data_IF_009489069141
#
_entry.id   IF_009489069141
#
_cell.length_a   1.000
_cell.length_b   1.000
_cell.length_c   1.000
_cell.angle_alpha   90.00
_cell.angle_beta   90.00
_cell.angle_gamma   90.00
#
_symmetry.space_group_name_H-M   'P 1'
#
loop_
_entity.id
_entity.type
_entity.pdbx_description
1 polymer ?
#
# COMPACT_ATOMS: atom_id res chain seq x y z
N UNK A 1 7.69 -19.63 15.12
CA UNK A 1 6.69 -19.06 16.27
C UNK A 1 6.17 -20.06 16.38
N UNK A 2 5.86 -20.14 18.10
CA UNK A 2 4.97 -21.15 18.37
C UNK A 2 3.33 -20.87 17.66
N UNK A 3 3.08 -22.46 17.48
CA UNK A 3 1.95 -22.92 16.80
C UNK A 3 0.31 -22.40 17.32
N UNK A 4 0.65 -22.14 18.90
CA UNK A 4 -0.33 -21.38 19.39
C UNK A 4 -0.55 -20.29 19.31
N UNK A 5 0.41 -19.47 19.30
CA UNK A 5 0.67 -17.84 18.71
C UNK A 5 0.11 -17.47 17.44
N UNK A 6 0.73 -18.25 16.23
CA UNK A 6 0.13 -18.08 15.46
C UNK A 6 -1.01 -18.11 15.07
N UNK A 7 -2.14 -19.24 15.91
CA UNK A 7 -3.32 -19.38 15.85
C UNK A 7 -3.86 -18.41 16.44
N UNK A 8 -3.32 -17.79 17.56
CA UNK A 8 -3.89 -16.77 18.44
C UNK A 8 -3.81 -15.64 17.09
N UNK A 9 -2.71 -14.94 16.92
CA UNK A 9 -3.02 -14.03 15.46
C UNK A 9 -3.93 -14.13 14.70
N UNK A 10 -4.06 -14.82 14.08
CA UNK A 10 -4.61 -15.60 12.89
C UNK A 10 -6.08 -15.23 13.64
N UNK A 11 -6.58 -15.70 14.58
CA UNK A 11 -8.20 -15.46 15.48
C UNK A 11 -8.26 -14.11 15.24
N UNK A 12 -7.03 -13.22 16.38
CA UNK A 12 -6.99 -11.73 16.04
C UNK A 12 -7.62 -10.99 14.87
N UNK A 13 -6.67 -11.78 13.82
CA UNK A 13 -6.99 -10.82 12.13
C UNK A 13 -8.29 -11.28 12.15
N UNK A 14 -8.71 -12.11 11.74
CA UNK A 14 -10.31 -12.77 11.55
C UNK A 14 -11.20 -12.18 12.06
N UNK A 15 -11.07 -11.56 13.41
CA UNK A 15 -12.26 -10.71 14.39
C UNK A 15 -11.66 -9.23 13.41
N UNK A 16 -10.81 -9.03 13.15
CA UNK A 16 -10.37 -7.22 12.69
C UNK A 16 -11.41 -7.32 11.19
N UNK A 17 -10.78 -8.01 10.32
CA UNK A 17 -11.28 -8.59 9.18
C UNK A 17 -12.99 -8.40 9.16
N UNK A 18 -13.44 -9.33 9.85
CA UNK A 18 -14.90 -9.21 9.86
C UNK A 18 -15.25 -8.17 10.36
N UNK A 19 -14.80 -7.71 11.84
CA UNK A 19 -15.68 -6.23 11.94
C UNK A 19 -15.45 -5.20 10.82
N UNK A 20 -14.33 -4.50 10.15
CA UNK A 20 -14.02 -4.12 8.78
C UNK A 20 -14.95 -4.16 7.70
N UNK A 21 -15.02 -5.20 7.44
CA UNK A 21 -16.42 -5.66 6.28
C UNK A 21 -17.56 -5.66 6.87
N UNK A 22 -17.93 -5.66 8.04
CA UNK A 22 -19.08 -5.19 8.67
C UNK A 22 -19.98 -3.54 8.38
N UNK A 23 -18.36 -2.70 7.93
CA UNK A 23 -18.58 -1.63 8.37
C UNK A 23 -17.95 -1.46 6.62
N UNK A 24 -18.15 -2.19 5.60
CA UNK A 24 -18.26 -1.83 4.30
C UNK A 24 -16.45 -1.80 3.93
N UNK A 25 -15.39 -1.77 4.61
CA UNK A 25 -13.95 -2.12 4.61
C UNK A 25 -13.66 -2.98 4.27
N UNK A 26 -12.55 -3.63 3.16
CA UNK A 26 -12.19 -4.84 2.69
C UNK A 26 -10.85 -4.93 3.44
N UNK A 27 -11.03 -6.70 4.27
CA UNK A 27 -9.69 -6.76 4.88
C UNK A 27 -8.97 -7.71 4.81
N UNK A 28 -7.69 -7.08 4.15
CA UNK A 28 -6.73 -8.88 3.54
C UNK A 28 -5.72 -9.49 4.77
N UNK A 29 -5.31 -9.94 4.65
CA UNK A 29 -4.44 -10.74 5.23
C UNK A 29 -3.45 -11.34 4.20
N UNK A 30 -2.01 -11.40 4.39
CA UNK A 30 -1.19 -12.07 3.66
C UNK A 30 0.27 -12.20 4.55
N UNK A 31 0.80 -13.53 3.86
CA UNK A 31 2.05 -13.67 5.07
C UNK A 31 3.21 -13.06 4.54
N UNK A 32 3.95 -12.60 2.96
CA UNK A 32 4.80 -12.12 2.65
C UNK A 32 4.44 -10.95 1.63
N UNK A 33 5.69 -10.17 1.11
CA UNK A 33 5.70 -9.39 0.58
C UNK A 33 5.24 -9.92 -1.37
N UNK A 34 5.16 -11.24 -1.82
CA UNK A 34 5.31 -12.19 -2.85
C UNK A 34 3.71 -11.93 -2.48
N UNK A 35 3.06 -12.12 -1.75
CA UNK A 35 1.47 -12.13 -1.60
C UNK A 35 1.19 -10.79 -1.79
N UNK A 36 1.25 -10.15 -1.27
CA UNK A 36 1.52 -8.38 -0.81
C UNK A 36 1.26 -8.03 -2.46
N UNK A 37 2.24 -7.94 -2.66
CA UNK A 37 2.22 -7.30 -4.77
C UNK A 37 1.56 -8.33 -5.35
N UNK A 38 1.04 -9.35 -5.07
CA UNK A 38 0.01 -9.76 -6.02
C UNK A 38 -1.30 -9.06 -5.66
N UNK A 39 -1.81 -9.14 -4.32
CA UNK A 39 -2.68 -8.40 -4.09
C UNK A 39 -2.82 -7.10 -4.51
N UNK A 40 -1.88 -5.85 -4.20
CA UNK A 40 -1.58 -4.67 -4.91
C UNK A 40 -1.89 -4.80 -6.43
N UNK A 41 -1.73 -5.99 -7.47
CA UNK A 41 -2.13 -5.51 -8.61
C UNK A 41 -2.96 -6.39 -9.01
N UNK A 42 -3.77 -6.67 -8.07
CA UNK A 42 -4.94 -6.56 -8.62
C UNK A 42 -5.99 -5.96 -7.97
N UNK A 43 -5.72 -5.11 -7.01
CA UNK A 43 -6.24 -3.68 -6.45
C UNK A 43 -6.45 -2.45 -7.12
N UNK A 44 -4.81 -2.52 -7.60
CA UNK A 44 -4.44 -1.27 -8.40
C UNK A 44 -5.15 -1.61 -10.30
N UNK A 45 -5.66 -0.48 -10.62
CA UNK A 45 -6.21 -0.02 -12.00
C UNK A 45 -4.65 0.33 -12.99
N UNK A 46 -4.31 -0.48 -14.26
CA UNK A 46 -3.63 -0.53 -15.03
C UNK A 46 -3.47 1.18 -15.25
N UNK A 47 -2.85 1.93 -15.37
CA UNK A 47 -2.80 3.29 -15.93
C UNK A 47 -3.45 4.39 -14.82
N UNK A 48 -3.80 3.46 -13.88
CA UNK A 48 -4.48 4.76 -13.00
C UNK A 48 -3.37 5.88 -12.01
N UNK A 49 -3.79 6.82 -11.51
CA UNK A 49 -2.60 7.51 -10.41
C UNK A 49 -2.47 7.27 -9.42
N UNK A 50 -1.24 6.65 -8.93
CA UNK A 50 -1.19 5.78 -7.65
C UNK A 50 -0.19 6.99 -6.72
N UNK A 51 -0.43 7.42 -5.67
CA UNK A 51 -0.05 7.72 -4.61
C UNK A 51 0.39 7.57 -3.31
N UNK A 52 1.43 7.82 -2.41
CA UNK A 52 1.98 7.10 -1.48
C UNK A 52 2.34 8.48 -0.28
N UNK A 53 1.72 7.99 1.03
CA UNK A 53 1.94 8.85 1.71
C UNK A 53 3.59 8.52 2.11
N UNK A 54 3.92 8.88 3.54
CA UNK A 54 5.04 8.80 4.28
C UNK A 54 5.30 7.32 5.20
N UNK A 55 5.49 6.30 4.57
CA UNK A 55 5.56 4.92 4.87
C UNK A 55 7.07 4.40 5.09
N UNK A 56 7.32 3.76 5.67
CA UNK A 56 8.89 2.81 5.68
C UNK A 56 8.13 1.53 5.36
N UNK A 57 7.08 1.24 6.18
CA UNK A 57 6.84 -0.16 5.37
C UNK A 57 6.34 -0.30 4.16
N UNK A 58 6.28 1.19 3.07
CA UNK A 58 6.41 1.01 1.44
C UNK A 58 7.47 0.56 1.32
N UNK A 59 8.82 0.83 2.14
CA UNK A 59 10.07 0.97 1.41
C UNK A 59 10.61 -0.57 1.90
N UNK A 60 10.16 -1.40 3.15
CA UNK A 60 10.46 -2.36 3.63
C UNK A 60 10.03 -3.46 2.75
N UNK A 61 8.88 -3.15 2.40
CA UNK A 61 8.22 -4.47 1.85
C UNK A 61 8.45 -4.31 0.28
N UNK A 62 9.55 -3.39 -0.35
CA UNK A 62 9.82 -3.13 -1.72
C UNK A 62 8.36 -2.66 -2.60
N UNK A 63 7.38 -2.28 -2.30
CA UNK A 63 6.09 -1.25 -2.66
C UNK A 63 6.54 -0.39 -3.47
N UNK A 64 7.54 0.57 -3.14
CA UNK A 64 7.70 1.96 -4.11
C UNK A 64 8.35 1.21 -5.16
N UNK A 65 9.63 0.43 -5.35
CA UNK A 65 9.93 -0.01 -6.62
C UNK A 65 8.73 -0.86 -7.44
N UNK A 66 8.05 -1.79 -6.83
CA UNK A 66 6.63 -2.48 -7.39
C UNK A 66 5.97 -1.35 -8.08
N UNK A 67 5.72 0.09 -7.47
CA UNK A 67 4.92 1.14 -8.45
C UNK A 67 5.53 1.64 -9.51
N UNK A 68 6.84 2.01 -9.28
CA UNK A 68 7.98 2.53 -9.74
C UNK A 68 8.14 1.39 -11.31
N UNK A 69 7.86 0.10 -11.50
CA UNK A 69 8.33 -0.33 -12.57
C UNK A 69 6.33 -1.24 -12.91
N UNK A 70 5.79 -0.47 -11.83
CA UNK A 70 4.13 -1.17 -12.26
C UNK A 70 3.63 -0.47 -13.69
N UNK A 71 2.73 -0.03 -14.27
CA UNK A 71 1.92 0.51 -15.28
C UNK A 71 0.88 1.25 -14.53
N UNK A 72 2.05 2.35 -14.16
CA UNK A 72 1.07 3.16 -13.16
C UNK A 72 1.73 4.76 -13.88
N UNK A 73 0.71 5.87 -13.38
CA UNK A 73 0.76 6.93 -12.94
C UNK A 73 1.88 7.20 -11.79
N UNK A 74 2.82 7.07 -11.37
CA UNK A 74 2.91 6.91 -10.06
C UNK A 74 3.65 8.29 -9.22
N UNK A 75 2.91 8.97 -8.53
CA UNK A 75 3.33 10.05 -7.72
C UNK A 75 4.73 10.01 -7.00
N UNK A 76 5.56 9.94 -7.55
CA UNK A 76 6.81 9.22 -7.10
C UNK A 76 7.73 10.62 -6.09
N UNK A 77 7.20 11.42 -5.05
CA UNK A 77 7.94 12.46 -4.40
C UNK A 77 9.15 12.24 -4.02
N UNK A 78 9.75 10.46 -4.20
CA UNK A 78 11.05 9.78 -3.65
C UNK A 78 11.76 9.66 -4.98
N UNK A 79 11.80 10.05 -6.14
CA UNK A 79 12.72 10.45 -7.60
C UNK A 79 13.67 11.23 -7.11
N UNK A 80 14.57 10.27 -7.40
CA UNK A 80 16.12 11.45 -7.49
C UNK A 80 16.01 12.22 -8.21
N UNK A 81 17.22 13.48 -7.93
CA UNK A 81 16.82 15.31 -8.60
C UNK A 81 15.67 15.43 -8.54
N UNK A 82 14.62 15.34 -7.82
CA UNK A 82 13.19 16.25 -7.66
C UNK A 82 13.69 17.15 -6.90
N UNK A 83 13.02 18.23 -7.24
CA UNK A 83 13.23 19.93 -6.75
C UNK A 83 11.97 19.92 -5.20
N UNK A 84 12.32 21.16 -4.90
CA UNK A 84 11.48 21.32 -3.44
C UNK A 84 9.78 21.50 -4.15
N UNK A 85 10.01 22.36 -5.16
CA UNK A 85 8.88 22.57 -5.94
C UNK A 85 7.71 21.76 -6.61
N UNK A 86 8.47 20.30 -7.61
CA UNK A 86 8.15 19.36 -7.60
C UNK A 86 7.66 18.63 -6.57
N UNK A 87 8.37 18.49 -5.84
CA UNK A 87 8.01 17.57 -4.31
C UNK A 87 6.95 18.30 -3.66
N UNK A 88 6.41 19.50 -3.51
CA UNK A 88 5.28 20.16 -3.38
C UNK A 88 4.39 20.08 -4.17
N UNK A 89 4.29 20.03 -5.69
CA UNK A 89 3.08 19.69 -6.40
C UNK A 89 2.93 18.33 -6.36
N UNK A 90 3.95 17.25 -5.85
CA UNK A 90 3.49 15.68 -6.15
C UNK A 90 2.43 15.79 -4.69
N UNK A 91 2.48 16.34 -3.53
CA UNK A 91 1.64 16.23 -2.40
C UNK A 91 0.34 16.68 -2.98
N UNK A 92 0.54 18.02 -3.56
CA UNK A 92 -0.61 18.25 -3.78
C UNK A 92 -1.35 17.78 -5.10
N UNK A 93 -0.93 16.97 -6.11
CA UNK A 93 -1.27 15.96 -6.96
C UNK A 93 -1.81 14.40 -5.76
N UNK A 94 -1.50 14.30 -4.96
CA UNK A 94 -1.98 13.16 -4.24
C UNK A 94 -3.58 13.16 -3.77
N UNK A 95 -3.70 14.63 -3.49
CA UNK A 95 -5.01 14.81 -3.49
C UNK A 95 -6.54 14.00 -4.52
N UNK A 96 -5.73 14.05 -5.85
CA UNK A 96 -6.56 13.43 -6.88
C UNK A 96 -6.15 12.56 -7.54
N UNK A 97 -5.02 11.49 -6.56
CA UNK A 97 -4.70 9.95 -7.15
C UNK A 97 -6.17 9.26 -6.97
N UNK A 98 -6.16 8.27 -7.87
CA UNK A 98 -7.46 7.27 -7.77
C UNK A 98 -7.10 6.22 -6.23
N UNK A 99 -5.52 5.66 -6.56
CA UNK A 99 -5.48 5.29 -5.04
C UNK A 99 -4.34 6.03 -4.50
N UNK A 100 -4.52 5.96 -3.40
CA UNK A 100 -3.25 6.43 -2.16
C UNK A 100 -3.00 5.37 -1.37
N UNK A 101 -1.81 4.89 -1.19
CA UNK A 101 -1.33 3.94 0.05
C UNK A 101 -0.82 4.64 1.08
N UNK A 102 -0.91 4.23 2.24
CA UNK A 102 -0.41 4.68 3.53
C UNK A 102 -0.42 3.58 4.76
N UNK A 103 0.68 3.78 5.46
CA UNK A 103 0.61 3.13 6.52
C UNK A 103 0.20 3.70 7.91
N UNK A 104 -0.14 3.14 9.02
CA UNK A 104 0.12 3.60 10.28
C UNK A 104 0.87 3.18 11.25
#
# INVERSE_FOLDING_TARGET
MDEKVLWYIEKQVERTIKNLNKRNMAGFYVQDEVELHNLLNRLLEDNSVVGVGDSMTLFDTGTIDFLRRGNYLFLDKYKEGITKEEKHQTYLNNFSADTFLCST
#
